data_IF_435196624886
#
_entry.id   IF_435196624886
#
_cell.length_a   1.000
_cell.length_b   1.000
_cell.length_c   1.000
_cell.angle_alpha   90.00
_cell.angle_beta   90.00
_cell.angle_gamma   90.00
#
_symmetry.space_group_name_H-M   'P 1'
#
loop_
_entity.id
_entity.type
_entity.pdbx_description
1 polymer ?
#
# COMPACT_ATOMS: atom_id res chain seq x y z
N UNK A 1 0.46 4.60 -13.91
CA UNK A 1 0.58 3.23 -13.60
C UNK A 1 -0.14 2.61 -12.90
N UNK A 2 -0.85 1.63 -12.97
CA UNK A 2 -2.30 0.75 -11.58
C UNK A 2 -1.26 0.61 -10.58
N UNK A 3 -2.36 1.35 -9.75
CA UNK A 3 -1.89 0.75 -8.30
C UNK A 3 -2.83 -0.29 -7.77
N UNK A 4 -2.85 -0.97 -6.50
CA UNK A 4 -4.01 -1.28 -5.85
C UNK A 4 -4.20 -1.66 -4.33
N UNK A 5 -5.26 -1.39 -4.14
CA UNK A 5 -5.52 -1.42 -2.67
C UNK A 5 -7.14 -2.14 -2.19
N UNK A 6 -6.64 -2.97 -1.18
CA UNK A 6 -7.72 -3.90 -0.48
C UNK A 6 -8.65 -2.62 0.35
N UNK A 7 -9.55 -2.72 0.35
CA UNK A 7 -11.00 -1.94 0.80
C UNK A 7 -11.94 -3.60 1.61
N UNK A 8 -12.48 -2.57 2.84
CA UNK A 8 -13.73 -3.26 3.15
C UNK A 8 -14.92 -3.24 2.46
N UNK A 9 -16.21 -3.87 2.28
CA UNK A 9 -16.72 -3.97 1.15
C UNK A 9 -18.31 -2.85 1.15
N UNK A 10 -17.81 -2.27 2.93
CA UNK A 10 -18.80 -1.00 3.20
C UNK A 10 -18.31 0.13 2.84
N UNK A 11 -17.10 0.37 2.14
CA UNK A 11 -16.48 1.38 1.69
C UNK A 11 -16.18 1.73 0.76
N UNK A 12 -15.84 3.06 -0.29
CA UNK A 12 -15.43 3.44 -1.76
C UNK A 12 -14.16 2.95 -1.55
N UNK A 13 -13.64 2.72 -2.96
CA UNK A 13 -12.15 2.56 -3.32
C UNK A 13 -11.37 3.80 -2.70
N UNK A 14 -11.33 4.89 -2.32
CA UNK A 14 -11.03 5.87 -1.73
C UNK A 14 -12.03 6.60 -0.94
N UNK A 15 -10.78 7.03 0.36
CA UNK A 15 -11.63 7.63 1.20
C UNK A 15 -12.01 9.20 0.31
N UNK A 16 -13.62 9.31 1.52
CA UNK A 16 -14.24 10.39 0.76
C UNK A 16 -13.77 11.55 1.69
N UNK A 17 -13.50 11.39 2.89
CA UNK A 17 -13.16 12.72 3.94
C UNK A 17 -11.61 12.19 4.42
N UNK A 18 -11.25 13.34 5.19
CA UNK A 18 -10.50 12.97 6.57
C UNK A 18 -10.21 11.98 7.58
N UNK A 19 -11.61 11.41 7.81
CA UNK A 19 -11.85 11.13 8.89
C UNK A 19 -11.38 9.68 8.69
N UNK A 20 -10.15 9.37 8.31
CA UNK A 20 -9.75 8.04 8.26
C UNK A 20 -8.49 7.52 9.86
N UNK A 21 -8.46 6.84 10.07
CA UNK A 21 -7.44 6.53 10.95
C UNK A 21 -6.36 6.68 10.54
N UNK A 22 -4.73 7.19 11.57
CA UNK A 22 -3.76 7.67 11.15
C UNK A 22 -2.78 6.74 10.55
N UNK A 23 -2.43 7.02 9.59
CA UNK A 23 -1.06 6.05 8.57
C UNK A 23 0.05 6.16 8.81
N UNK A 24 1.24 6.10 8.46
CA UNK A 24 2.54 6.17 8.04
C UNK A 24 3.01 7.55 7.54
N UNK A 25 2.12 7.89 6.66
CA UNK A 25 2.12 9.43 5.80
C UNK A 25 1.42 10.21 6.19
N UNK A 26 0.51 9.89 6.97
CA UNK A 26 -0.30 11.36 7.67
C UNK A 26 -0.65 10.79 9.28
N UNK A 27 -1.44 12.30 9.59
CA UNK A 27 -1.64 11.83 11.10
C UNK A 27 -3.44 12.47 10.98
N UNK A 28 -4.11 12.01 11.58
CA UNK A 28 -5.50 12.54 12.36
C UNK A 28 -5.78 13.94 11.83
N UNK A 29 -6.97 13.94 10.78
CA UNK A 29 -7.53 15.42 10.16
C UNK A 29 -6.27 15.83 8.90
N UNK A 30 -5.06 14.75 8.37
CA UNK A 30 -4.33 15.60 7.68
C UNK A 30 -4.55 14.50 6.31
N UNK A 31 -6.32 14.16 6.26
CA UNK A 31 -6.44 13.15 4.92
C UNK A 31 -7.25 14.39 4.20
N UNK A 32 -8.31 13.57 3.00
CA UNK A 32 -7.83 12.40 2.64
C UNK A 32 -6.59 11.50 2.38
N UNK A 33 -6.08 10.92 2.87
CA UNK A 33 -4.56 9.90 1.96
C UNK A 33 -4.66 9.07 1.75
N UNK A 34 -4.55 8.14 0.69
CA UNK A 34 -4.68 6.90 -0.24
C UNK A 34 -3.46 6.06 -0.06
N UNK A 35 -3.30 5.17 0.04
CA UNK A 35 -2.04 3.99 -0.02
C UNK A 35 -2.84 3.17 -1.35
N UNK A 36 -1.85 3.03 -1.71
CA UNK A 36 -1.75 2.02 -3.10
C UNK A 36 -0.33 1.82 -3.19
N UNK A 37 -0.24 -0.14 -3.63
CA UNK A 37 0.88 -0.57 -3.90
C UNK A 37 0.94 -0.75 -5.11
N UNK A 38 2.24 -1.07 -5.53
CA UNK A 38 2.42 -1.26 -7.04
C UNK A 38 2.40 -2.61 -7.21
N UNK A 39 1.58 -3.70 -6.65
CA UNK A 39 0.95 -4.94 -6.87
C UNK A 39 -0.37 -5.55 -6.18
N UNK A 40 -0.72 -6.18 -6.98
CA UNK A 40 -1.69 -7.12 -5.47
C UNK A 40 -0.86 -7.52 -4.41
N UNK A 41 -0.19 -8.02 -4.22
CA UNK A 41 0.64 -8.67 -3.01
C UNK A 41 1.27 -7.22 -2.26
N UNK A 42 1.29 -6.82 -2.49
CA UNK A 42 1.82 -5.56 -2.12
C UNK A 42 0.60 -5.04 -1.02
N UNK A 43 -0.58 -4.50 -1.68
CA UNK A 43 -1.75 -4.42 -1.36
C UNK A 43 -2.02 -5.36 0.09
N UNK A 44 -2.29 -6.49 -0.40
CA UNK A 44 -2.35 -7.02 0.80
C UNK A 44 -1.52 -7.65 1.94
N UNK A 45 0.09 -7.71 1.42
CA UNK A 45 0.71 -6.93 2.44
C UNK A 45 0.78 -6.25 3.52
N UNK A 46 0.45 -4.88 3.03
CA UNK A 46 0.28 -3.99 4.13
C UNK A 46 -1.05 -4.02 4.53
N UNK A 47 -1.79 -4.86 4.41
CA UNK A 47 -3.20 -5.22 5.39
C UNK A 47 -2.59 -6.22 6.48
N UNK A 48 -1.65 -7.11 5.93
CA UNK A 48 -1.36 -8.13 6.81
C UNK A 48 -0.63 -8.22 7.62
N UNK A 49 0.06 -6.83 7.36
CA UNK A 49 1.44 -6.36 8.35
C UNK A 49 0.24 -5.15 9.33
N UNK A 50 -1.08 -5.02 8.96
CA UNK A 50 -1.59 -3.30 9.79
C UNK A 50 -2.16 -4.15 10.86
N UNK A 51 -2.95 -5.45 10.46
CA UNK A 51 -3.78 -6.80 11.35
C UNK A 51 -3.11 -7.60 11.83
N UNK A 52 -1.81 -7.34 11.98
CA UNK A 52 -0.64 -8.34 12.56
C UNK A 52 -1.02 -10.12 12.61
N UNK A 53 -1.92 -10.50 10.84
CA UNK A 53 -1.94 -11.45 10.54
C UNK A 53 -1.04 -12.13 10.43
N UNK A 54 -0.33 -13.11 10.84
CA UNK A 54 0.52 -14.37 11.10
C UNK A 54 0.26 -16.08 10.06
N UNK A 55 -1.05 -16.39 10.90
CA UNK A 55 -1.73 -17.36 11.01
C UNK A 55 -2.17 -17.50 9.34
N UNK A 56 -2.04 -18.74 8.71
CA UNK A 56 -2.38 -19.33 7.43
C UNK A 56 -3.98 -19.54 7.93
N UNK A 57 -4.50 -20.03 9.09
CA UNK A 57 -5.90 -20.15 9.36
C UNK A 57 -6.69 -18.08 9.59
N UNK A 58 -6.32 -17.68 10.07
CA UNK A 58 -6.45 -16.19 9.71
C UNK A 58 -6.54 -15.84 8.17
N UNK A 59 -6.15 -16.03 7.54
CA UNK A 59 -5.88 -15.59 6.17
C UNK A 59 -7.12 -16.09 5.30
N UNK A 60 -7.62 -17.30 5.52
CA UNK A 60 -8.46 -17.94 4.86
C UNK A 60 -9.65 -17.47 5.22
N UNK A 61 -9.73 -16.80 6.26
CA UNK A 61 -10.90 -15.99 6.71
C UNK A 61 -11.21 -14.90 5.91
N UNK A 62 -10.62 -14.03 5.55
CA UNK A 62 -10.32 -12.60 5.22
C UNK A 62 -11.31 -12.78 3.87
N UNK A 63 -12.10 -11.73 3.86
CA UNK A 63 -12.86 -11.36 2.58
C UNK A 63 -13.13 -9.67 2.15
N UNK A 64 -11.90 -9.12 1.28
CA UNK A 64 -12.28 -7.78 1.33
C UNK A 64 -11.95 -7.61 -0.17
N UNK A 65 -12.58 -6.54 -0.91
CA UNK A 65 -12.50 -6.27 -2.17
C UNK A 65 -11.09 -5.66 -2.53
N UNK A 66 -10.19 -5.91 -3.93
CA UNK A 66 -9.24 -5.31 -4.12
C UNK A 66 -9.29 -4.61 -5.09
N UNK A 67 -9.12 -3.32 -5.54
CA UNK A 67 -9.54 -2.52 -6.62
C UNK A 67 -7.83 -2.56 -7.21
N UNK A 68 -8.11 -1.92 -8.54
CA UNK A 68 -7.20 -1.93 -9.77
C UNK A 68 -7.25 -0.39 -9.98
N UNK A 69 -6.30 0.59 -9.56
CA UNK A 69 -6.27 2.11 -9.61
C UNK A 69 -5.32 2.56 -10.70
N UNK A 70 -6.14 3.45 -11.58
CA UNK A 70 -5.51 4.28 -12.56
C UNK A 70 -4.97 4.64 -12.17
N UNK A 71 -3.67 5.45 -11.79
CA UNK A 71 -3.43 7.01 -11.11
C UNK A 71 -1.82 7.07 -12.00
N UNK A 72 -1.90 8.29 -12.15
CA UNK A 72 -0.59 9.32 -12.61
C UNK A 72 0.35 8.80 -11.66
N UNK A 73 2.04 8.44 -11.56
CA UNK A 73 2.81 8.49 -10.80
C UNK A 73 4.25 9.47 -11.35
N UNK A 74 3.79 9.94 -12.04
CA UNK A 74 4.60 11.58 -12.51
C UNK A 74 4.94 12.40 -11.23
N UNK A 75 5.74 12.91 -11.00
CA UNK A 75 6.16 13.91 -10.02
C UNK A 75 5.92 13.82 -8.82
N UNK A 76 5.91 12.15 -8.24
CA UNK A 76 5.76 12.00 -7.17
C UNK A 76 6.88 12.18 -6.22
N UNK A 77 6.32 12.90 -4.99
CA UNK A 77 7.75 13.37 -4.00
C UNK A 77 8.19 12.10 -3.73
N UNK A 78 9.55 12.01 -3.26
CA UNK A 78 10.59 10.75 -3.30
C UNK A 78 10.81 11.33 -1.36
N UNK A 79 10.33 10.86 -0.64
CA UNK A 79 10.73 10.75 1.50
C UNK A 79 12.24 10.82 0.96
N UNK A 80 13.14 11.85 1.46
CA UNK A 80 14.53 11.70 2.35
C UNK A 80 14.62 11.46 3.48
N UNK A 81 14.57 10.22 3.72
CA UNK A 81 14.41 9.50 5.27
C UNK A 81 15.36 7.66 4.56
N UNK A 82 16.03 7.62 6.05
CA UNK A 82 16.49 6.68 6.04
C UNK A 82 15.96 5.21 5.88
N UNK A 83 16.51 3.93 4.62
CA UNK A 83 15.52 2.74 4.58
C UNK A 83 14.75 2.08 5.95
N UNK A 84 15.52 2.37 7.02
CA UNK A 84 15.27 1.40 8.18
C UNK A 84 14.49 2.67 8.88
N UNK A 85 14.20 3.94 8.84
CA UNK A 85 12.93 5.04 8.79
C UNK A 85 11.69 4.26 8.10
N UNK A 86 12.05 4.66 6.71
CA UNK A 86 10.91 4.44 5.89
C UNK A 86 10.03 3.26 6.19
N UNK A 87 10.73 1.94 6.28
CA UNK A 87 10.42 0.30 6.35
C UNK A 87 9.96 0.01 7.65
N UNK A 88 10.39 0.23 9.24
CA UNK A 88 10.58 0.29 10.25
C UNK A 88 9.13 0.41 10.83
N UNK A 89 9.06 0.03 12.04
CA UNK A 89 7.44 -0.08 13.11
C UNK A 89 6.89 1.36 13.21
N UNK A 90 5.93 0.90 14.40
CA UNK A 90 4.95 2.03 14.73
C UNK A 90 5.99 3.33 15.29
N UNK A 91 7.41 2.91 15.85
CA UNK A 91 8.30 4.08 16.41
C UNK A 91 8.52 5.12 15.15
N UNK A 92 8.41 4.71 13.85
CA UNK A 92 9.27 5.67 12.65
C UNK A 92 7.97 6.27 12.15
N UNK A 93 6.36 6.03 12.44
CA UNK A 93 5.66 6.93 12.07
C UNK A 93 6.21 8.53 12.20
N UNK A 94 6.28 9.14 13.43
CA UNK A 94 6.43 10.57 13.65
C UNK A 94 7.19 11.01 12.27
N UNK A 95 8.50 10.65 12.72
CA UNK A 95 9.58 10.68 11.28
C UNK A 95 8.86 10.78 9.79
N UNK A 96 8.07 9.54 9.51
CA UNK A 96 7.13 9.87 8.19
C UNK A 96 6.36 10.81 7.79
N UNK A 97 5.66 11.33 8.77
CA UNK A 97 4.67 11.80 9.13
C UNK A 97 5.35 13.37 8.78
N UNK A 98 6.47 13.65 9.86
CA UNK A 98 7.05 14.79 9.46
C UNK A 98 7.75 14.66 8.36
N UNK A 99 8.32 14.12 7.49
CA UNK A 99 8.35 14.16 5.86
C UNK A 99 7.08 14.20 5.28
N UNK A 100 6.08 13.86 5.06
CA UNK A 100 5.29 13.93 4.35
C UNK A 100 5.07 15.42 4.64
N UNK A 101 4.87 16.18 5.90
CA UNK A 101 4.26 17.20 5.67
C UNK A 101 5.15 18.15 5.21
N UNK A 102 6.46 17.98 5.31
CA UNK A 102 7.40 19.19 4.62
C UNK A 102 7.48 18.74 2.69
N UNK A 103 6.64 17.28 2.99
CA UNK A 103 6.86 17.31 0.77
C UNK A 103 5.43 18.09 0.44
N UNK A 104 4.13 17.89 1.47
CA UNK A 104 3.05 18.65 1.16
C UNK A 104 3.38 20.00 1.27
N UNK A 105 3.47 20.96 2.28
CA UNK A 105 4.12 21.81 2.29
C UNK A 105 5.26 22.82 1.20
N UNK A 106 5.42 21.51 0.38
CA UNK A 106 6.38 22.28 -0.79
C UNK A 106 5.20 21.72 -1.97
N UNK A 107 3.77 21.87 -2.13
CA UNK A 107 3.25 21.59 -3.24
C UNK A 107 3.00 20.18 -3.46
N UNK A 108 3.39 18.77 -2.97
CA UNK A 108 3.47 17.66 -3.11
C UNK A 108 2.16 17.37 -2.87
N UNK A 109 1.27 16.89 -3.77
CA UNK A 109 0.08 16.01 -3.52
C UNK A 109 0.28 14.50 -3.53
N UNK A 110 1.32 13.93 -3.95
CA UNK A 110 1.18 12.37 -3.83
C UNK A 110 2.77 12.01 -3.95
N UNK A 111 3.52 11.06 -3.09
CA UNK A 111 4.63 10.47 -2.94
C UNK A 111 4.79 9.01 -3.11
N UNK A 112 6.00 8.83 -3.66
CA UNK A 112 5.98 7.17 -3.95
C UNK A 112 7.08 6.78 -2.66
N UNK A 113 7.46 5.93 -1.78
CA UNK A 113 8.24 5.29 -0.99
C UNK A 113 8.38 3.61 -0.92
N UNK A 114 9.06 2.90 -0.56
CA UNK A 114 9.41 1.66 -0.75
C UNK A 114 7.78 1.01 0.30
N UNK A 115 7.75 0.16 0.00
CA UNK A 115 6.70 -0.90 0.89
C UNK A 115 7.41 -1.18 2.04
N UNK A 116 6.37 -0.46 3.39
CA UNK A 116 6.90 -1.19 4.83
C UNK A 116 6.58 -2.45 4.94
N UNK A 117 5.43 -2.96 4.49
CA UNK A 117 4.94 -4.41 4.52
C UNK A 117 5.77 -5.35 4.06
N UNK A 118 6.41 -5.08 2.87
CA UNK A 118 6.98 -6.30 2.17
C UNK A 118 8.64 -6.57 2.62
N UNK A 119 9.17 -7.68 2.44
CA UNK A 119 10.58 -8.35 2.74
C UNK A 119 11.10 -7.37 1.44
N UNK A 120 12.32 -7.20 1.45
CA UNK A 120 13.26 -6.77 0.38
C UNK A 120 12.79 -7.83 -0.63
N UNK A 121 13.46 -7.24 -2.14
CA UNK A 121 13.16 -8.59 -3.47
C UNK A 121 11.40 -9.41 -3.56
N UNK A 122 10.45 -8.57 -2.22
CA UNK A 122 9.28 -9.76 -2.37
C UNK A 122 7.87 -9.24 -2.77
N UNK A 123 8.40 -7.91 -3.91
CA UNK A 123 7.03 -7.64 -4.89
C UNK A 123 7.60 -8.61 -5.82
N UNK A 124 7.01 -9.72 -5.89
CA UNK A 124 7.51 -11.20 -6.98
C UNK A 124 6.14 -11.19 -8.06
N UNK A 125 5.99 -11.55 -9.67
CA UNK A 125 4.94 -11.72 -10.05
C UNK A 125 5.70 -13.08 -10.69
N UNK A 126 5.09 -13.04 -12.08
CA UNK A 126 4.90 -14.72 -12.59
C UNK A 126 5.06 -13.93 -14.32
N UNK A 127 5.43 -15.28 -14.99
CA UNK A 127 5.99 -15.11 -16.45
C UNK A 127 5.40 -16.41 -17.01
N UNK A 128 4.43 -16.42 -18.54
CA UNK A 128 4.28 -17.66 -19.01
C UNK A 128 5.76 -17.89 -20.14
N UNK A 129 6.07 -19.03 -19.43
CA UNK A 129 7.54 -19.27 -20.20
C UNK A 129 7.30 -21.21 -20.06
N UNK A 130 6.73 -21.67 -21.05
CA UNK A 130 6.83 -23.24 -21.13
C UNK A 130 6.08 -23.65 -19.87
N UNK A 131 4.97 -22.99 -19.48
CA UNK A 131 4.46 -22.86 -18.04
C UNK A 131 4.52 -21.86 -17.20
N UNK A 132 3.85 -21.48 -15.82
CA UNK A 132 3.92 -20.45 -14.84
C UNK A 132 5.99 -20.54 -14.53
N UNK A 133 6.55 -19.18 -14.34
CA UNK A 133 7.90 -19.06 -13.66
C UNK A 133 7.78 -18.30 -13.02
N UNK A 134 8.29 -18.06 -12.06
CA UNK A 134 8.46 -16.57 -11.03
C UNK A 134 9.12 -15.91 -12.39
N UNK A 135 8.65 -14.31 -12.35
CA UNK A 135 9.46 -13.48 -12.90
C UNK A 135 10.24 -12.46 -12.04
N UNK A 136 11.11 -11.49 -12.69
CA UNK A 136 12.16 -10.96 -12.02
C UNK A 136 11.71 -10.47 -10.73
N UNK A 137 12.35 -10.63 -9.34
CA UNK A 137 12.09 -10.10 -7.79
C UNK A 137 12.59 -8.64 -8.27
N UNK A 138 11.61 -7.77 -7.57
CA UNK A 138 11.16 -6.20 -7.75
C UNK A 138 11.16 -6.08 -6.42
N UNK A 139 11.37 -4.84 -5.73
CA UNK A 139 11.47 -3.93 -4.33
C UNK A 139 10.18 -3.55 -4.66
N UNK A 140 8.77 -3.77 -3.40
CA UNK A 140 7.68 -3.13 -3.44
C UNK A 140 7.50 -1.78 -3.23
N UNK A 141 6.70 -0.77 -3.98
CA UNK A 141 6.39 0.52 -3.47
C UNK A 141 5.34 0.74 -2.78
N UNK A 142 5.18 1.77 -2.31
CA UNK A 142 3.60 2.38 -2.17
C UNK A 142 3.66 3.81 -2.72
N UNK A 143 2.65 3.87 -3.47
CA UNK A 143 2.15 5.18 -3.67
C UNK A 143 0.80 5.56 -2.96
N UNK A 144 1.47 7.05 -2.69
CA UNK A 144 0.64 8.21 -1.46
C UNK A 144 -0.38 8.91 -2.50
N UNK A 145 -1.44 9.17 -2.11
CA UNK A 145 -2.37 10.11 -3.05
C UNK A 145 -2.59 10.95 -1.83
N UNK A 146 -2.32 12.06 -1.70
CA UNK A 146 -3.21 13.07 -0.68
C UNK A 146 -3.94 14.25 -1.14
N UNK A 147 -4.87 14.02 -0.31
CA UNK A 147 -6.54 14.95 -0.76
C UNK A 147 -7.23 14.56 -1.63
N UNK A 148 -8.42 15.18 -1.94
CA UNK A 148 -9.64 14.29 -2.91
C UNK A 148 -9.29 14.07 -4.25
N UNK A 149 -9.69 12.82 -4.32
CA UNK A 149 -9.29 12.46 -6.37
C UNK A 149 -10.64 11.78 -7.49
N UNK A 150 -10.99 13.08 -7.25
CA UNK A 150 -12.25 12.81 -8.23
C UNK A 150 -12.09 12.79 -9.55
N UNK A 151 -10.51 12.56 -9.81
CA UNK A 151 -9.79 12.04 -11.13
C UNK A 151 -9.26 10.59 -11.61
N UNK A 152 -9.47 10.15 -10.39
CA UNK A 152 -9.06 8.75 -10.52
C UNK A 152 -9.82 7.73 -10.78
N UNK A 153 -9.49 6.77 -11.35
CA UNK A 153 -10.44 5.75 -11.96
C UNK A 153 -10.31 4.38 -11.19
N UNK A 154 -10.88 3.57 -10.67
CA UNK A 154 -10.86 2.27 -10.20
C UNK A 154 -11.64 0.92 -10.47
N UNK A 155 -11.02 0.26 -11.42
CA UNK A 155 -11.97 -1.23 -11.50
C UNK A 155 -11.61 -2.33 -10.46
N UNK A 156 -13.26 -2.85 -9.92
CA UNK A 156 -13.09 -3.84 -9.41
C UNK A 156 -12.12 -5.11 -9.80
N UNK A 157 -11.19 -5.61 -9.06
CA UNK A 157 -10.29 -6.81 -9.65
C UNK A 157 -11.08 -8.11 -8.62
N UNK A 158 -11.44 -7.70 -6.95
CA UNK A 158 -12.72 -8.82 -6.89
C UNK A 158 -13.42 -8.35 -5.43
N UNK A 159 -14.26 -8.69 -5.35
CA UNK A 159 -15.30 -7.85 -4.38
C UNK A 159 -15.14 -8.68 -2.93
N UNK A 160 -14.31 -10.05 -3.10
CA UNK A 160 -14.56 -11.18 -1.94
C UNK A 160 -12.97 -12.17 -1.87
N UNK A 161 -11.91 -11.07 -2.32
CA UNK A 161 -10.87 -11.53 -1.89
C UNK A 161 -10.44 -11.65 -1.10
N UNK A 162 -8.83 -12.64 -1.15
CA UNK A 162 -7.98 -12.70 0.11
C UNK A 162 -6.61 -12.81 -0.34
N UNK A 163 -5.76 -12.53 0.07
CA UNK A 163 -3.97 -12.95 0.02
C UNK A 163 -3.64 -13.97 -0.23
N UNK A 164 -2.56 -14.95 -0.95
CA UNK A 164 -2.08 -16.19 -0.91
C UNK A 164 -1.70 -16.57 0.04
N UNK A 165 -1.98 -17.49 0.57
CA UNK A 165 -1.10 -17.73 2.45
C UNK A 165 0.82 -17.84 2.50
N UNK A 166 1.30 -17.86 1.26
CA UNK A 166 2.61 -18.06 1.00
C UNK A 166 3.07 -16.49 0.96
N UNK A 167 2.52 -15.70 1.07
CA UNK A 167 2.67 -14.09 1.10
C UNK A 167 2.94 -13.67 2.67
N UNK A 168 2.42 -15.03 3.92
CA UNK A 168 2.73 -14.37 5.15
C UNK A 168 4.43 -14.47 5.26
N UNK A 169 4.84 -15.24 4.48
CA UNK A 169 5.98 -15.49 4.71
C UNK A 169 7.05 -14.35 4.08
N UNK A 170 6.49 -13.67 3.76
CA UNK A 170 7.39 -12.33 3.23
C UNK A 170 6.63 -10.75 3.53
N UNK A 171 5.60 -10.79 4.72
CA UNK A 171 5.50 -9.14 5.51
C UNK A 171 6.33 -9.62 6.13
N UNK A 172 6.80 -8.20 6.98
CA UNK A 172 7.11 -7.63 7.78
C UNK A 172 6.41 -7.28 8.61
N UNK A 173 5.97 -7.27 10.15
CA UNK A 173 5.06 -7.25 11.19
C UNK A 173 5.58 -6.06 11.94
N UNK A 174 5.04 -5.53 12.97
CA UNK A 174 5.35 -4.39 13.86
C UNK A 174 6.74 -4.68 15.02
#
# INVERSE_FOLDING_TARGET
MIGFRHVDDRFPFLWETDRQPPGRWHDEGEGPVHYLADTPDGAWAEFLRHEEIRDPDDVVTIRRGLWAIEVDDAQAARPRLPVDVLTGGLSTYPACRAEARRLRARGANRLIAPSAALLPGAARGWRVDRGMRPARAREGRVLVLIGPRLDVVGWAATTAGRPLTQLLSQVRHF
#
